data_IF_644550813811
#
_entry.id   IF_644550813811
#
_cell.length_a   1.000
_cell.length_b   1.000
_cell.length_c   1.000
_cell.angle_alpha   90.00
_cell.angle_beta   90.00
_cell.angle_gamma   90.00
#
_symmetry.space_group_name_H-M   'P 1'
#
loop_
_entity.id
_entity.type
_entity.pdbx_description
1 polymer ?
#
# COMPACT_ATOMS: atom_id res chain seq x y z
N UNK A 1 -37.18 17.81 13.08
CA UNK A 1 -37.24 17.14 13.90
C UNK A 1 -36.23 15.68 14.00
N UNK A 2 -36.63 14.82 14.29
CA UNK A 2 -36.08 13.69 14.77
C UNK A 2 -34.74 13.12 14.13
N UNK A 3 -34.78 13.57 12.40
CA UNK A 3 -33.57 13.36 11.83
C UNK A 3 -32.72 14.01 11.74
N UNK A 4 -32.14 15.09 13.00
CA UNK A 4 -31.25 15.37 13.45
C UNK A 4 -30.38 14.50 13.58
N UNK A 5 -30.48 13.59 14.58
CA UNK A 5 -29.96 12.28 14.94
C UNK A 5 -29.22 11.81 13.60
N UNK A 6 -29.96 11.40 12.81
CA UNK A 6 -29.39 10.31 11.75
C UNK A 6 -28.49 11.19 11.16
N UNK A 7 -28.80 12.49 10.91
CA UNK A 7 -27.37 13.01 10.10
C UNK A 7 -26.35 13.04 11.26
N UNK A 8 -26.47 13.20 12.73
CA UNK A 8 -24.88 12.83 13.18
C UNK A 8 -24.55 10.81 12.89
N UNK A 9 -25.10 10.46 13.26
CA UNK A 9 -24.90 9.27 13.37
C UNK A 9 -24.06 8.92 11.43
N UNK A 10 -24.77 9.44 10.05
CA UNK A 10 -24.27 9.13 8.62
C UNK A 10 -23.09 10.06 8.83
N UNK A 11 -22.34 10.94 10.22
CA UNK A 11 -21.23 11.67 10.07
C UNK A 11 -20.38 10.57 10.49
N UNK A 12 -20.68 9.92 11.45
CA UNK A 12 -19.48 8.92 12.10
C UNK A 12 -19.48 7.53 10.91
N UNK A 13 -20.48 7.21 10.16
CA UNK A 13 -20.41 6.18 9.30
C UNK A 13 -19.50 5.78 8.30
N UNK A 14 -18.91 7.18 7.68
CA UNK A 14 -17.88 7.18 6.71
C UNK A 14 -16.41 7.00 6.82
N UNK A 15 -16.07 7.26 8.26
CA UNK A 15 -14.86 7.31 8.75
C UNK A 15 -14.85 5.26 8.64
N UNK A 16 -15.69 4.74 8.73
CA UNK A 16 -15.42 2.97 8.56
C UNK A 16 -15.61 2.95 7.63
N UNK A 17 -15.99 3.18 6.65
CA UNK A 17 -16.10 2.63 4.93
C UNK A 17 -14.73 2.88 4.50
N UNK A 18 -13.56 3.43 5.18
CA UNK A 18 -12.64 3.66 4.51
C UNK A 18 -11.05 2.80 4.83
N UNK A 19 -11.64 1.39 4.59
CA UNK A 19 -10.56 0.69 4.85
C UNK A 19 -10.09 0.14 3.52
N UNK A 20 -8.28 0.34 3.92
CA UNK A 20 -7.17 -0.39 2.95
C UNK A 20 -6.50 -1.31 3.34
N UNK A 21 -6.51 -2.24 2.94
CA UNK A 21 -5.48 -3.53 2.57
C UNK A 21 -4.28 -3.26 1.54
N UNK A 22 -2.75 -3.28 2.30
CA UNK A 22 -1.81 -2.62 1.65
C UNK A 22 -0.88 -3.87 1.71
N UNK A 23 0.34 -4.01 0.91
CA UNK A 23 0.91 -5.52 0.65
C UNK A 23 2.76 -4.90 0.85
N UNK A 24 3.28 -5.17 2.16
CA UNK A 24 4.70 -5.02 1.95
C UNK A 24 5.61 -6.23 1.63
N UNK A 25 6.08 -6.12 0.24
CA UNK A 25 6.20 -7.67 0.28
C UNK A 25 7.72 -7.49 -0.47
N UNK A 26 8.77 -8.38 0.22
CA UNK A 26 9.89 -8.91 0.20
C UNK A 26 10.75 -9.80 -0.73
N UNK A 27 11.74 -9.45 -1.66
CA UNK A 27 12.45 -10.16 -1.82
C UNK A 27 13.96 -9.95 -2.11
N UNK A 28 14.94 -10.81 -1.71
CA UNK A 28 16.09 -10.52 -1.53
C UNK A 28 16.70 -9.34 -0.60
N UNK A 29 15.63 -9.47 0.51
CA UNK A 29 16.51 -7.96 0.89
C UNK A 29 15.73 -6.85 0.25
N UNK A 30 14.84 -6.59 -0.75
CA UNK A 30 14.17 -5.76 -0.95
C UNK A 30 13.06 -5.72 -0.84
N UNK A 31 12.40 -4.06 -1.19
CA UNK A 31 10.81 -4.88 -0.92
C UNK A 31 9.55 -3.83 -2.51
N UNK A 32 8.83 -4.11 -2.71
CA UNK A 32 8.31 -4.29 -3.78
C UNK A 32 7.43 -2.52 -3.66
N UNK A 33 7.48 -1.92 -4.04
CA UNK A 33 7.22 0.02 -4.46
C UNK A 33 6.28 -0.60 -5.81
N UNK A 34 5.58 0.55 -5.96
CA UNK A 34 4.10 0.70 -6.86
C UNK A 34 4.79 2.46 -7.17
N UNK A 35 4.71 2.75 -8.25
CA UNK A 35 4.82 4.42 -8.84
C UNK A 35 3.20 4.59 -9.06
N UNK A 36 2.31 5.67 -8.22
CA UNK A 36 1.36 5.71 -8.78
C UNK A 36 1.01 6.56 -10.20
N UNK A 37 -0.13 5.85 -10.55
CA UNK A 37 -0.25 7.08 -12.16
C UNK A 37 0.15 8.37 -11.46
N UNK A 38 0.05 9.10 -12.40
CA UNK A 38 0.36 11.10 -12.30
C UNK A 38 -0.40 11.41 -13.51
N UNK A 39 -1.96 11.37 -12.39
CA UNK A 39 -3.05 11.80 -12.54
C UNK A 39 -3.90 13.19 -11.58
N UNK A 40 -4.63 13.36 -12.04
CA UNK A 40 -4.91 14.40 -10.87
C UNK A 40 -6.46 13.61 -9.82
N UNK A 41 -6.87 12.50 -10.85
CA UNK A 41 -8.00 12.03 -10.09
C UNK A 41 -7.67 11.18 -8.93
N UNK A 42 -6.48 11.04 -8.67
CA UNK A 42 -6.15 9.81 -7.75
C UNK A 42 -5.30 10.56 -6.51
N UNK A 43 -4.94 10.39 -5.51
CA UNK A 43 -4.37 11.12 -4.29
C UNK A 43 -2.86 10.48 -5.01
N UNK A 44 -2.04 11.31 -4.45
CA UNK A 44 -0.18 11.28 -4.31
C UNK A 44 -0.02 10.67 -5.78
N UNK A 45 -0.31 11.07 -6.55
CA UNK A 45 -0.42 10.83 -8.15
C UNK A 45 1.24 11.28 -8.08
N UNK A 46 2.20 10.11 -8.60
CA UNK A 46 3.34 9.91 -8.82
C UNK A 46 4.16 9.92 -7.87
N UNK A 47 3.82 9.00 -6.86
CA UNK A 47 4.52 8.82 -5.84
C UNK A 47 4.51 7.55 -5.60
N UNK A 48 5.96 7.12 -4.69
CA UNK A 48 5.54 5.54 -4.59
C UNK A 48 5.26 5.34 -3.34
N UNK A 49 4.42 4.44 -3.42
CA UNK A 49 3.73 3.50 -2.29
C UNK A 49 3.89 1.94 -2.35
N UNK A 50 2.55 1.37 -1.86
CA UNK A 50 2.50 -0.30 -1.79
C UNK A 50 1.19 -0.07 -2.67
N UNK A 51 0.94 -1.68 -3.26
CA UNK A 51 0.33 -2.49 -3.80
C UNK A 51 -1.05 -2.80 -2.47
N UNK A 52 -2.08 -2.69 -3.06
CA UNK A 52 -3.01 -2.87 -2.40
C UNK A 52 -4.68 -1.78 -2.57
N UNK A 53 -5.48 -1.74 -2.24
CA UNK A 53 -6.23 -0.73 -2.60
C UNK A 53 -7.67 -0.99 -1.34
N UNK A 54 -8.34 -0.31 -1.69
CA UNK A 54 -9.73 -0.55 -0.66
C UNK A 54 -10.78 -1.91 -0.41
N UNK A 55 -11.06 -1.76 0.62
CA UNK A 55 -11.93 -3.70 0.92
C UNK A 55 -13.65 -2.87 0.21
N UNK A 56 -13.58 -4.03 -0.60
CA UNK A 56 -15.03 -4.06 -0.70
C UNK A 56 -15.79 -4.42 0.39
N UNK A 57 -17.35 -4.18 -0.24
CA UNK A 57 -18.24 -4.60 1.19
C UNK A 57 -18.48 -5.94 1.44
N UNK A 58 -18.15 -6.58 3.11
CA UNK A 58 -17.92 -7.97 2.93
C UNK A 58 -16.87 -8.39 3.10
N UNK A 59 -15.74 -7.80 2.37
CA UNK A 59 -14.47 -8.58 2.48
C UNK A 59 -13.58 -8.03 2.98
N UNK A 60 -12.82 -9.18 3.98
CA UNK A 60 -11.91 -9.24 4.71
C UNK A 60 -10.76 -8.13 4.29
N UNK A 61 -9.71 -7.76 5.29
CA UNK A 61 -8.21 -7.14 4.83
C UNK A 61 -7.36 -8.28 4.04
N UNK A 62 -7.73 -9.40 4.68
CA UNK A 62 -6.50 -10.22 3.99
C UNK A 62 -7.05 -10.75 2.63
N UNK A 63 -8.50 -10.79 2.29
CA UNK A 63 -8.86 -11.08 0.76
C UNK A 63 -8.59 -10.32 0.33
N UNK A 64 -8.55 -8.60 0.54
CA UNK A 64 -8.52 -7.31 -0.09
C UNK A 64 -7.61 -7.44 -0.74
N UNK A 65 -6.32 -7.51 0.49
CA UNK A 65 -4.89 -7.53 -0.04
C UNK A 65 -4.73 -8.60 -1.30
N UNK A 66 -5.34 -10.20 -1.38
CA UNK A 66 -4.77 -10.57 -2.01
C UNK A 66 -5.29 -10.44 -3.93
N UNK A 67 -6.61 -9.88 -3.41
CA UNK A 67 -7.54 -9.63 -4.93
C UNK A 67 -6.95 -8.41 -5.62
N UNK A 68 -6.28 -7.70 -4.43
CA UNK A 68 -5.86 -6.34 -5.28
C UNK A 68 -4.55 -6.70 -6.12
N UNK A 69 -3.75 -7.37 -5.41
CA UNK A 69 -2.14 -7.82 -6.17
C UNK A 69 -2.59 -8.77 -7.30
N UNK A 70 -3.69 -9.66 -7.55
CA UNK A 70 -3.84 -10.42 -8.70
C UNK A 70 -4.25 -9.32 -9.77
N UNK A 71 -4.92 -8.27 -8.92
CA UNK A 71 -5.76 -7.38 -10.23
C UNK A 71 -4.77 -6.25 -10.67
N UNK A 72 -3.51 -5.87 -9.63
CA UNK A 72 -2.59 -4.79 -9.90
C UNK A 72 -1.59 -5.53 -10.48
N UNK A 73 -0.95 -6.74 -9.75
CA UNK A 73 0.35 -6.71 -10.88
C UNK A 73 0.08 -8.29 -11.24
N UNK A 74 -1.08 -9.24 -11.60
CA UNK A 74 -1.34 -10.69 -12.03
C UNK A 74 -0.65 -11.34 -11.10
N UNK A 75 -0.37 -11.36 -9.77
CA UNK A 75 0.24 -12.09 -9.00
C UNK A 75 -0.63 -12.76 -7.45
N UNK A 76 -0.41 -13.85 -7.52
CA UNK A 76 -1.49 -14.41 -6.57
C UNK A 76 -0.52 -14.69 -5.09
N UNK A 77 -0.06 -14.40 -3.76
CA UNK A 77 0.56 -15.10 -2.91
C UNK A 77 0.54 -16.56 -3.06
N UNK A 78 1.91 -17.37 -2.80
CA UNK A 78 1.47 -19.31 -2.75
C UNK A 78 0.94 -19.01 -1.45
N UNK A 79 1.73 -18.74 -0.91
CA UNK A 79 1.24 -18.77 1.34
C UNK A 79 0.88 -17.12 1.79
N UNK A 80 -0.17 -17.48 2.58
CA UNK A 80 -0.60 -16.06 3.66
C UNK A 80 0.23 -15.82 4.10
N UNK A 81 -0.52 -14.13 3.55
CA UNK A 81 0.74 -13.12 3.95
C UNK A 81 0.15 -12.87 5.50
N UNK A 82 1.59 -12.36 6.03
CA UNK A 82 1.17 -12.12 7.29
C UNK A 82 0.54 -10.99 7.61
N UNK A 83 -0.52 -10.55 8.61
CA UNK A 83 -1.00 -9.16 9.65
C UNK A 83 0.33 -8.58 10.03
N UNK A 84 0.54 -7.63 9.54
CA UNK A 84 2.03 -7.09 10.29
C UNK A 84 1.49 -5.67 11.29
N UNK A 85 0.30 -4.50 11.25
CA UNK A 85 0.22 -3.81 12.05
C UNK A 85 -1.08 -2.68 11.05
N UNK A 86 -1.90 -2.17 11.71
CA UNK A 86 -2.98 -1.25 11.43
C UNK A 86 -2.48 0.10 11.86
N UNK A 87 -3.42 1.48 10.85
CA UNK A 87 -2.81 2.02 11.51
C UNK A 87 -3.85 3.37 11.29
N UNK A 88 -5.00 3.61 12.08
CA UNK A 88 -6.21 5.13 11.70
C UNK A 88 -5.60 6.09 11.94
N UNK A 89 -4.44 6.69 11.59
CA UNK A 89 -4.11 8.29 12.11
C UNK A 89 -4.32 8.72 11.06
N UNK A 90 -4.69 8.32 9.91
CA UNK A 90 -4.61 9.06 8.60
C UNK A 90 -6.25 9.47 8.31
N UNK A 91 -7.09 9.03 9.32
CA UNK A 91 -8.54 9.28 9.37
C UNK A 91 -9.10 8.00 7.93
N UNK A 92 -8.55 6.80 7.75
CA UNK A 92 -9.00 6.00 7.47
C UNK A 92 -8.71 4.76 8.22
N UNK A 93 -8.42 3.33 8.18
CA UNK A 93 -8.03 2.13 8.60
C UNK A 93 -6.83 1.95 7.33
N UNK A 94 -5.77 1.66 7.77
CA UNK A 94 -4.85 0.96 7.24
C UNK A 94 -4.59 -0.16 7.70
N UNK A 95 -4.61 -1.32 6.92
CA UNK A 95 -4.08 -2.91 7.20
C UNK A 95 -3.19 -2.92 6.46
N UNK A 96 -2.19 -3.45 6.83
CA UNK A 96 -0.49 -3.91 6.13
C UNK A 96 -0.09 -5.00 6.60
N UNK A 97 0.10 -5.98 5.60
CA UNK A 97 0.44 -7.36 5.25
C UNK A 97 1.99 -7.13 4.69
N UNK A 98 2.47 -8.32 4.95
CA UNK A 98 4.12 -8.56 4.72
C UNK A 98 4.33 -10.37 4.36
N UNK A 99 4.77 -10.11 3.51
CA UNK A 99 5.27 -11.69 2.71
C UNK A 99 6.18 -11.34 1.59
N UNK A 100 6.84 -13.16 1.31
CA UNK A 100 7.94 -12.54 0.33
C UNK A 100 6.89 -12.68 -1.08
N UNK A 101 8.05 -11.99 -1.76
CA UNK A 101 7.67 -11.71 -3.03
C UNK A 101 8.36 -13.04 -3.84
N UNK A 102 7.18 -14.72 -4.34
CA UNK A 102 8.23 -15.69 -4.87
C UNK A 102 8.73 -15.69 -6.26
N UNK A 103 8.85 -14.83 -6.98
CA UNK A 103 8.88 -14.56 -8.31
C UNK A 103 9.66 -12.86 -8.72
N UNK A 104 10.80 -13.58 -9.61
CA UNK A 104 11.33 -11.71 -10.37
C UNK A 104 10.34 -10.94 -10.66
N UNK A 105 10.41 -9.61 -10.58
CA UNK A 105 9.53 -8.65 -10.87
C UNK A 105 9.19 -9.21 -12.85
N UNK A 106 10.24 -9.86 -13.46
CA UNK A 106 9.56 -9.78 -14.94
C UNK A 106 8.24 -10.86 -15.21
N UNK A 107 8.31 -11.73 -13.94
CA UNK A 107 7.32 -12.25 -14.10
C UNK A 107 6.24 -11.34 -13.49
N UNK A 108 5.88 -10.38 -13.38
CA UNK A 108 4.99 -9.81 -13.04
C UNK A 108 4.44 -8.68 -13.61
N UNK A 109 2.80 -8.71 -13.98
CA UNK A 109 2.31 -7.52 -14.80
C UNK A 109 1.34 -6.39 -14.56
N UNK A 110 2.19 -5.31 -14.84
CA UNK A 110 1.77 -4.05 -14.19
C UNK A 110 0.81 -3.53 -14.44
N UNK A 111 -0.41 -3.61 -14.34
CA UNK A 111 -1.79 -3.63 -14.45
C UNK A 111 -2.33 -1.96 -14.44
N UNK A 112 -2.07 -1.57 -13.02
CA UNK A 112 -2.15 0.15 -12.03
C UNK A 112 -0.95 0.27 -11.98
N UNK A 113 -0.73 1.86 -11.99
CA UNK A 113 0.89 2.26 -11.78
C UNK A 113 1.72 2.55 -13.29
N UNK A 114 2.59 3.52 -12.82
CA UNK A 114 3.34 3.69 -13.98
C UNK A 114 4.75 2.93 -13.99
N UNK A 115 5.09 2.72 -12.47
CA UNK A 115 6.39 1.69 -12.45
C UNK A 115 6.24 0.81 -11.33
N UNK A 116 6.88 -0.04 -11.15
CA UNK A 116 7.27 -0.82 -10.29
C UNK A 116 9.12 -1.23 -9.81
N UNK A 117 9.13 -1.46 -8.52
CA UNK A 117 10.12 -1.12 -8.66
C UNK A 117 11.11 -2.06 -6.75
N UNK A 118 11.96 -2.82 -6.86
CA UNK A 118 12.34 -3.64 -5.90
C UNK A 118 13.12 -2.57 -5.28
N UNK A 119 13.00 -1.85 -3.55
CA UNK A 119 13.55 -0.72 -3.14
C UNK A 119 14.34 -1.37 -1.77
N UNK A 120 15.73 -0.72 -2.02
CA UNK A 120 16.54 -0.98 -0.60
C UNK A 120 16.55 -0.33 0.36
N UNK A 121 16.38 -0.86 1.22
CA UNK A 121 16.36 -0.52 2.55
C UNK A 121 17.23 1.12 2.68
N UNK A 122 18.35 1.39 2.04
CA UNK A 122 18.58 2.64 2.04
C UNK A 122 17.88 4.07 1.04
N UNK A 123 17.55 3.32 0.32
CA UNK A 123 16.13 3.80 -0.87
C UNK A 123 15.39 4.43 0.12
N UNK A 124 14.54 3.44 0.60
CA UNK A 124 13.53 3.64 2.05
C UNK A 124 13.72 4.69 2.58
N UNK A 125 14.76 4.83 3.18
CA UNK A 125 15.61 6.10 3.83
C UNK A 125 15.19 7.33 3.06
N UNK A 126 15.76 6.91 1.83
CA UNK A 126 16.00 8.42 1.16
C UNK A 126 14.28 9.06 1.11
N UNK A 127 14.11 10.34 0.67
CA UNK A 127 12.35 10.64 0.60
C UNK A 127 11.77 10.62 -1.18
N UNK A 128 13.09 10.12 -2.05
CA UNK A 128 12.96 10.26 -3.28
C UNK A 128 13.62 8.90 -3.97
N UNK A 129 12.92 8.47 -4.84
CA UNK A 129 13.22 7.21 -5.34
C UNK A 129 13.35 6.62 -6.81
N UNK A 130 14.34 6.70 -7.49
CA UNK A 130 14.84 6.52 -8.97
C UNK A 130 13.10 5.42 -9.35
N UNK A 131 12.99 5.94 -10.68
CA UNK A 131 12.08 5.85 -11.51
C UNK A 131 13.08 5.22 -12.81
N UNK A 132 13.08 3.87 -12.87
CA UNK A 132 13.24 3.99 -14.57
C UNK A 132 12.32 4.43 -15.66
N UNK A 133 10.95 3.94 -15.25
CA UNK A 133 9.69 4.05 -16.46
C UNK A 133 10.17 5.90 -16.99
N UNK A 134 10.30 6.70 -15.46
CA UNK A 134 10.24 7.96 -15.79
C UNK A 134 11.45 8.36 -15.73
N UNK A 135 12.57 7.77 -15.78
CA UNK A 135 13.80 8.38 -15.93
C UNK A 135 14.10 9.54 -14.79
N UNK A 136 13.36 9.66 -13.79
CA UNK A 136 13.77 10.67 -12.69
C UNK A 136 13.85 10.62 -11.17
N UNK A 137 14.30 11.15 -10.11
CA UNK A 137 13.35 10.16 -8.80
C UNK A 137 11.94 11.00 -8.52
N UNK A 138 11.44 9.89 -7.27
CA UNK A 138 10.03 10.71 -7.55
C UNK A 138 9.87 9.82 -5.91
N UNK A 139 8.80 11.50 -5.09
CA UNK A 139 9.09 11.37 -3.66
C UNK A 139 8.14 10.19 -3.49
N UNK A 140 7.81 9.92 -2.13
CA UNK A 140 7.34 8.62 -1.38
C UNK A 140 6.03 9.31 -0.76
N UNK A 141 5.28 8.21 -1.01
CA UNK A 141 3.35 9.17 -0.58
C UNK A 141 3.66 8.31 1.13
N UNK A 142 3.02 9.89 2.00
CA UNK A 142 2.96 9.87 3.29
C UNK A 142 2.79 8.35 3.69
N UNK A 143 1.74 7.91 3.17
CA UNK A 143 1.21 6.37 4.07
C UNK A 143 2.45 5.55 4.18
N UNK A 144 3.57 5.39 2.72
CA UNK A 144 4.64 5.12 2.87
C UNK A 144 5.12 4.77 3.49
N UNK A 145 5.37 6.18 3.82
CA UNK A 145 6.61 6.84 5.07
C UNK A 145 6.03 6.06 6.69
N UNK A 146 5.04 5.90 7.08
CA UNK A 146 3.80 5.11 8.01
C UNK A 146 4.95 3.55 7.99
N UNK A 147 4.76 3.29 7.07
CA UNK A 147 5.43 2.02 6.87
C UNK A 147 6.87 1.65 6.81
N UNK A 148 7.44 2.26 6.38
CA UNK A 148 8.89 2.63 6.30
C UNK A 148 9.52 2.90 8.15
N UNK A 149 8.54 4.02 8.51
CA UNK A 149 9.17 3.82 10.47
C UNK A 149 8.45 2.96 10.87
N UNK A 150 7.56 2.07 10.35
CA UNK A 150 7.53 1.28 11.35
C UNK A 150 8.61 -0.25 10.86
N UNK A 151 8.80 -0.26 9.70
CA UNK A 151 10.43 -1.16 9.78
C UNK A 151 11.50 -0.78 10.16
N UNK A 152 11.97 0.39 10.44
CA UNK A 152 13.27 1.18 10.86
C UNK A 152 12.99 0.81 12.43
N UNK A 153 11.98 1.09 13.12
CA UNK A 153 11.86 0.89 14.59
C UNK A 153 11.78 -0.33 14.72
N UNK A 154 11.23 -1.75 14.20
CA UNK A 154 11.31 -3.24 14.66
C UNK A 154 13.09 -3.59 13.97
N UNK A 155 13.74 -2.69 13.47
CA UNK A 155 15.40 -2.94 13.07
C UNK A 155 16.23 -2.67 14.39
N UNK A 156 15.62 -1.17 14.77
CA UNK A 156 16.27 -0.84 15.93
C UNK A 156 15.97 -1.41 17.12
N UNK A 157 15.16 -2.54 17.55
CA UNK A 157 14.77 -3.28 18.68
C UNK A 157 15.62 -4.54 18.55
N UNK A 158 16.18 -4.79 17.53
CA UNK A 158 16.68 -6.36 17.79
C UNK A 158 18.47 -5.58 18.22
#
# INVERSE_FOLDING_TARGET
>A
GGWTGVMGKRACTPAMMFSVALAMLQRDGRWLLQLRDDIDSIIYPGHWGLFGGHLEPGESPAESVVRELKEEISWSPPATLQPWFSDASGGRNVHVFRGELTVPLDQLYLKEGQDLRLASLEELRSEWIWSDHCREKRPIAPGLNIVIRRLLAEMHDV
#
